data_IF_510805618275
#
_entry.id   IF_510805618275
#
_cell.length_a   1.000
_cell.length_b   1.000
_cell.length_c   1.000
_cell.angle_alpha   90.00
_cell.angle_beta   90.00
_cell.angle_gamma   90.00
#
_symmetry.space_group_name_H-M   'P 1'
#
loop_
_entity.id
_entity.type
_entity.pdbx_description
1 polymer ?
#
# COMPACT_ATOMS: atom_id res chain seq x y z
N UNK A 1 -22.84 -9.48 23.20
CA UNK A 1 -21.77 -8.96 23.96
C UNK A 1 -20.60 -8.66 22.96
N UNK A 2 -21.58 -7.44 22.56
CA UNK A 2 -20.54 -6.58 20.84
C UNK A 2 -19.07 -6.22 20.46
N UNK A 3 -18.80 -7.19 19.78
CA UNK A 3 -17.37 -7.59 19.09
C UNK A 3 -17.09 -6.39 18.46
N UNK A 4 -17.19 -4.74 19.17
CA UNK A 4 -16.58 -3.68 18.39
C UNK A 4 -15.49 -3.65 17.58
N UNK A 5 -15.99 -4.04 16.25
CA UNK A 5 -14.86 -3.48 15.29
C UNK A 5 -13.67 -2.72 16.31
N UNK A 6 -12.62 -3.55 16.35
CA UNK A 6 -11.43 -3.39 16.47
C UNK A 6 -10.81 -2.36 15.34
N UNK A 7 -10.98 -0.79 15.39
CA UNK A 7 -10.15 -0.70 14.30
C UNK A 7 -8.90 -0.17 15.01
N UNK A 8 -8.02 -0.81 14.52
CA UNK A 8 -6.37 -1.08 14.17
C UNK A 8 -5.89 0.49 14.06
N UNK A 9 -6.61 1.40 12.90
CA UNK A 9 -6.00 2.60 13.13
C UNK A 9 -6.67 3.20 11.87
N UNK A 10 -6.71 4.74 11.28
CA UNK A 10 -6.70 5.17 9.79
C UNK A 10 -5.33 4.98 9.39
N UNK A 11 -5.47 5.24 8.15
CA UNK A 11 -4.67 5.51 7.02
C UNK A 11 -5.48 7.03 6.14
N UNK A 12 -4.15 7.24 5.69
CA UNK A 12 -4.43 8.18 4.64
C UNK A 12 -6.12 8.39 3.52
N UNK A 13 -6.32 7.20 3.47
CA UNK A 13 -7.31 6.92 2.48
C UNK A 13 -8.76 5.66 3.03
N UNK A 14 -8.76 5.49 4.23
CA UNK A 14 -9.63 4.91 5.08
C UNK A 14 -9.13 4.22 6.34
N UNK A 15 -10.12 3.30 6.54
CA UNK A 15 -9.75 2.78 8.01
C UNK A 15 -9.40 1.42 8.34
N UNK A 16 -8.34 1.43 8.82
CA UNK A 16 -7.66 0.10 9.33
C UNK A 16 -8.52 -1.41 10.15
N UNK A 17 -9.00 -1.84 9.94
CA UNK A 17 -9.81 -2.66 10.80
C UNK A 17 -8.96 -4.00 10.68
N UNK A 18 -8.50 -4.60 12.47
CA UNK A 18 -8.99 -6.16 12.66
C UNK A 18 -9.93 -7.20 11.90
N UNK A 19 -9.10 -8.45 11.27
CA UNK A 19 -10.08 -9.15 10.85
C UNK A 19 -9.93 -10.30 10.90
N UNK A 20 -10.54 -11.58 10.51
CA UNK A 20 -9.37 -13.15 10.48
C UNK A 20 -9.93 -13.63 8.90
N UNK A 21 -8.52 -13.90 8.72
CA UNK A 21 -8.28 -14.86 7.34
C UNK A 21 -8.26 -16.14 7.27
N UNK A 22 -9.40 -16.78 7.08
CA UNK A 22 -9.00 -18.75 7.53
C UNK A 22 -8.64 -18.67 9.18
N UNK A 23 -8.75 -18.24 9.84
CA UNK A 23 -8.32 -18.55 11.26
C UNK A 23 -7.25 -17.63 11.82
N UNK A 24 -6.84 -17.27 10.59
CA UNK A 24 -5.34 -16.22 11.00
C UNK A 24 -5.85 -14.63 11.38
N UNK A 25 -4.95 -13.97 12.08
CA UNK A 25 -5.76 -12.44 12.18
C UNK A 25 -4.75 -11.97 11.48
N UNK A 26 -5.62 -11.04 10.34
CA UNK A 26 -5.05 -9.65 9.48
C UNK A 26 -5.54 -8.57 10.15
N UNK A 27 -4.53 -7.52 9.50
CA UNK A 27 -5.78 -6.35 9.10
C UNK A 27 -6.11 -6.01 7.66
N UNK A 28 -7.14 -5.40 8.01
CA UNK A 28 -8.43 -4.87 6.54
C UNK A 28 -8.42 -3.55 5.80
N UNK A 29 -7.59 -3.15 5.49
CA UNK A 29 -7.87 -1.59 5.27
C UNK A 29 -9.07 -1.30 3.72
N UNK A 30 -10.14 -0.32 3.88
CA UNK A 30 -10.81 -0.72 3.42
C UNK A 30 -10.62 0.73 2.68
N UNK A 31 -10.72 1.03 1.18
CA UNK A 31 -10.31 2.59 0.55
C UNK A 31 -11.44 2.36 -0.43
N UNK A 32 -12.09 4.23 -0.02
CA UNK A 32 -13.04 4.24 -1.63
C UNK A 32 -12.52 6.00 -2.02
N UNK A 33 -13.06 5.82 -3.85
CA UNK A 33 -12.38 7.10 -4.07
C UNK A 33 -13.08 6.76 -5.88
N UNK A 34 -13.69 8.39 -5.64
CA UNK A 34 -14.31 8.62 -7.08
C UNK A 34 -12.98 9.12 -7.83
N UNK A 35 -12.58 8.54 -8.86
CA UNK A 35 -11.96 8.40 -10.18
C UNK A 35 -12.71 8.84 -11.78
N UNK A 36 -12.42 9.81 -12.42
CA UNK A 36 -12.68 10.35 -13.75
C UNK A 36 -12.70 9.40 -14.42
N UNK A 37 -11.92 8.13 -14.70
CA UNK A 37 -12.13 7.23 -15.85
C UNK A 37 -11.17 6.13 -15.14
N UNK A 38 -10.99 4.62 -15.56
CA UNK A 38 -10.17 4.01 -15.61
C UNK A 38 -9.02 3.73 -16.46
N UNK A 39 -8.86 4.70 -17.57
CA UNK A 39 -7.90 4.47 -18.64
C UNK A 39 -6.64 4.97 -18.00
N UNK A 40 -5.61 4.04 -18.84
CA UNK A 40 -3.91 4.20 -18.38
C UNK A 40 -3.52 5.72 -18.20
N UNK A 41 -4.15 6.60 -19.32
CA UNK A 41 -3.73 7.84 -19.52
C UNK A 41 -3.95 8.64 -18.52
N UNK A 42 -5.70 8.66 -17.84
CA UNK A 42 -6.29 9.42 -16.93
C UNK A 42 -5.08 9.08 -15.58
N UNK A 43 -5.24 7.88 -15.17
CA UNK A 43 -4.53 7.42 -13.96
C UNK A 43 -2.92 7.69 -14.23
N UNK A 44 -1.92 7.65 -14.87
CA UNK A 44 -0.74 8.07 -15.24
C UNK A 44 -0.57 9.50 -15.21
N UNK A 45 -1.41 10.26 -15.37
CA UNK A 45 -1.41 11.58 -15.03
C UNK A 45 -1.97 12.58 -13.57
N UNK A 46 -2.28 11.60 -12.94
CA UNK A 46 -2.22 11.96 -11.14
C UNK A 46 -0.75 12.30 -11.15
N UNK A 47 -0.93 13.33 -10.67
CA UNK A 47 0.29 13.80 -9.86
C UNK A 47 0.81 13.13 -9.01
N UNK A 48 0.15 12.08 -8.32
CA UNK A 48 0.63 11.44 -7.01
C UNK A 48 -0.53 9.89 -7.35
N UNK A 49 -0.23 9.13 -6.46
CA UNK A 49 -1.02 8.02 -6.83
C UNK A 49 -1.64 7.37 -5.52
N UNK A 50 -2.60 7.95 -4.89
CA UNK A 50 -3.56 6.94 -3.91
C UNK A 50 -3.25 5.68 -4.01
N UNK A 51 -3.36 4.91 -2.65
CA UNK A 51 -3.49 3.60 -2.39
C UNK A 51 -4.27 2.50 -3.33
N UNK A 52 -5.73 3.62 -3.34
CA UNK A 52 -7.12 3.33 -4.58
C UNK A 52 -5.88 3.24 -6.25
N UNK A 53 -5.89 4.36 -6.45
CA UNK A 53 -4.87 3.85 -8.06
C UNK A 53 -4.09 3.40 -8.18
N UNK A 54 -3.10 3.14 -6.91
CA UNK A 54 -1.75 2.37 -7.23
C UNK A 54 -2.60 0.39 -7.62
N UNK A 55 -3.39 0.24 -6.67
CA UNK A 55 -4.39 -1.09 -6.51
C UNK A 55 -4.95 -1.23 -7.61
N UNK A 56 -5.46 -0.29 -8.28
CA UNK A 56 -6.39 -0.48 -9.62
C UNK A 56 -5.45 -0.45 -10.82
N UNK A 57 -4.35 0.57 -10.92
CA UNK A 57 -2.83 0.13 -12.08
C UNK A 57 -2.49 -1.35 -11.72
N UNK A 58 -2.33 -1.82 -10.28
CA UNK A 58 -1.99 -3.28 -10.48
C UNK A 58 -2.75 -4.01 -10.64
N UNK A 59 -3.91 -4.45 -10.01
CA UNK A 59 -5.03 -4.81 -11.10
C UNK A 59 -5.10 -5.24 -12.90
N UNK A 60 -4.99 -3.57 -13.27
CA UNK A 60 -4.81 -3.95 -14.73
C UNK A 60 -3.58 -4.07 -15.55
N UNK A 61 -2.19 -4.61 -14.99
CA UNK A 61 -1.29 -4.90 -14.98
C UNK A 61 -1.32 -5.99 -14.78
N UNK A 62 -1.81 -7.30 -13.82
CA UNK A 62 -1.81 -8.30 -13.77
C UNK A 62 -0.97 -8.49 -12.64
N UNK A 63 -0.78 -7.46 -12.08
CA UNK A 63 0.33 -7.56 -11.04
C UNK A 63 0.42 -7.14 -9.55
N UNK A 64 -0.72 -7.56 -8.85
CA UNK A 64 -1.10 -6.89 -7.64
C UNK A 64 -0.52 -6.66 -6.89
N UNK A 65 0.18 -8.39 -6.92
CA UNK A 65 0.62 -8.88 -5.60
C UNK A 65 2.45 -8.37 -5.76
N UNK A 66 2.97 -7.41 -6.80
CA UNK A 66 4.03 -7.36 -7.15
C UNK A 66 4.09 -5.58 -7.34
N UNK A 67 3.19 -5.07 -7.66
CA UNK A 67 2.96 -3.64 -8.08
C UNK A 67 2.68 -2.95 -6.44
N UNK A 68 1.82 -3.39 -4.95
CA UNK A 68 1.88 -3.06 -4.46
C UNK A 68 3.14 -3.05 -2.71
N UNK A 69 3.96 -1.68 -2.82
CA UNK A 69 4.95 -2.46 -1.73
C UNK A 69 3.90 -3.37 -0.36
N UNK A 70 2.98 -3.55 0.34
CA UNK A 70 2.18 -3.50 1.21
C UNK A 70 1.94 -5.28 1.11
N UNK A 71 2.39 -5.88 0.33
CA UNK A 71 1.75 -7.24 -0.46
C UNK A 71 0.79 -7.89 0.23
N UNK A 72 -0.32 -7.43 -0.33
CA UNK A 72 -1.62 -7.92 0.33
C UNK A 72 -1.68 -9.59 0.29
N UNK A 73 -2.27 -9.82 1.40
CA UNK A 73 -2.51 -11.31 1.54
C UNK A 73 -3.54 -11.29 0.18
N UNK A 74 -4.62 -11.01 0.37
CA UNK A 74 -5.87 -10.78 -1.07
C UNK A 74 -6.02 -9.13 -0.78
N UNK A 75 -6.99 -9.20 -2.20
CA UNK A 75 -7.68 -7.84 -1.87
C UNK A 75 -8.95 -8.46 -3.15
N UNK A 76 -9.82 -7.20 -2.79
CA UNK A 76 -10.93 -7.10 -3.53
C UNK A 76 -11.16 -5.36 -4.07
N UNK A 77 -11.59 -5.31 -5.55
CA UNK A 77 -11.82 -4.02 -6.27
C UNK A 77 -13.08 -4.40 -6.71
N UNK A 78 -14.34 -3.39 -6.48
CA UNK A 78 -15.63 -3.20 -7.04
C UNK A 78 -15.26 -2.00 -7.58
N UNK A 79 -15.93 -1.87 -8.73
CA UNK A 79 -15.78 -0.46 -9.44
C UNK A 79 -17.91 -0.22 -9.82
N UNK A 80 -18.11 0.87 -9.84
CA UNK A 80 -19.34 1.12 -10.12
C UNK A 80 -19.14 2.53 -10.79
N UNK A 81 -19.60 2.52 -12.18
CA UNK A 81 -20.27 3.88 -13.04
C UNK A 81 -21.24 4.68 -12.44
N UNK A 82 -20.86 5.82 -12.26
CA UNK A 82 -21.98 6.95 -12.02
C UNK A 82 -22.14 7.60 -13.30
N UNK A 83 -23.62 7.35 -13.69
CA UNK A 83 -24.39 7.96 -14.92
C UNK A 83 -24.74 9.46 -14.05
N UNK A 84 -24.70 10.40 -14.97
CA UNK A 84 -25.54 11.54 -15.06
C UNK A 84 -26.73 11.07 -15.41
N UNK A 85 -27.56 12.14 -15.22
CA UNK A 85 -29.43 11.84 -16.13
C UNK A 85 -29.07 12.62 -17.43
N UNK A 86 -28.94 11.56 -17.86
CA UNK A 86 -28.67 11.60 -19.38
C UNK A 86 -28.14 10.60 -20.18
N UNK A 87 -27.26 9.86 -19.55
CA UNK A 87 -27.24 8.73 -19.74
C UNK A 87 -25.75 8.10 -20.01
N UNK A 88 -24.45 8.99 -20.06
CA UNK A 88 -23.25 8.87 -20.01
C UNK A 88 -22.12 8.75 -18.39
N UNK A 89 -21.68 8.00 -18.41
CA UNK A 89 -21.02 7.77 -16.78
C UNK A 89 -19.90 8.75 -16.54
N UNK A 90 -20.17 9.79 -15.67
CA UNK A 90 -20.05 10.80 -14.95
C UNK A 90 -18.44 10.94 -14.92
N UNK A 91 -18.10 9.86 -14.22
CA UNK A 91 -17.55 9.01 -12.84
C UNK A 91 -17.36 7.79 -13.11
N UNK A 92 -16.17 7.18 -12.14
CA UNK A 92 -16.08 5.82 -11.53
C UNK A 92 -16.05 5.54 -10.31
N UNK A 93 -16.76 4.93 -9.32
CA UNK A 93 -16.55 4.83 -7.66
C UNK A 93 -15.91 3.42 -7.75
N UNK A 94 -14.86 3.94 -7.09
CA UNK A 94 -13.87 2.59 -7.09
C UNK A 94 -14.09 2.21 -5.31
N UNK A 95 -14.74 0.81 -4.83
CA UNK A 95 -14.16 0.54 -3.48
C UNK A 95 -12.68 -0.69 -3.50
N UNK A 96 -11.94 -1.08 -2.59
CA UNK A 96 -10.67 -1.73 -2.38
C UNK A 96 -11.16 -2.36 -1.52
N UNK A 97 -10.75 -3.32 -0.94
CA UNK A 97 -10.68 -4.05 0.64
C UNK A 97 -9.22 -4.76 0.09
N UNK A 98 -8.47 -4.04 0.98
CA UNK A 98 -6.77 -5.13 1.27
C UNK A 98 -7.09 -5.35 2.45
N UNK A 99 -6.50 -6.58 2.61
CA UNK A 99 -6.49 -8.19 3.57
C UNK A 99 -4.78 -8.18 3.63
N UNK A 100 -3.92 -7.43 4.85
CA UNK A 100 -2.97 -7.61 5.29
C UNK A 100 -2.22 -8.39 6.56
N UNK A 101 -1.00 -8.79 6.43
CA UNK A 101 -0.63 -9.33 7.82
C UNK A 101 -0.95 -8.41 9.04
N UNK A 102 -0.88 -8.92 10.05
CA UNK A 102 -1.34 -7.90 11.24
C UNK A 102 0.12 -7.62 11.89
N UNK A 103 0.16 -6.02 11.54
CA UNK A 103 1.30 -5.83 12.13
C UNK A 103 1.39 -5.68 13.23
N UNK A 104 2.12 -5.66 14.55
CA UNK A 104 2.56 -5.25 15.49
C UNK A 104 2.87 -4.15 15.86
N UNK A 105 2.86 -2.92 14.99
CA UNK A 105 3.38 -1.40 14.88
C UNK A 105 3.95 -0.82 13.39
N UNK A 106 3.78 0.34 13.59
CA UNK A 106 5.42 0.85 12.82
C UNK A 106 6.18 0.97 13.51
N UNK A 107 7.26 1.46 12.93
CA UNK A 107 9.12 1.55 13.00
C UNK A 107 8.94 2.61 14.26
N UNK A 108 8.02 3.61 13.92
CA UNK A 108 7.75 5.05 14.66
C UNK A 108 7.23 4.58 16.43
N UNK A 109 6.40 3.31 16.30
CA UNK A 109 5.65 2.95 17.57
C UNK A 109 6.79 2.23 18.24
N UNK A 110 7.18 1.39 17.51
CA UNK A 110 8.40 0.64 18.34
C UNK A 110 9.49 1.37 18.72
N UNK A 111 9.95 2.27 18.02
CA UNK A 111 10.77 3.49 18.18
C UNK A 111 10.77 4.24 19.76
N UNK A 112 9.72 4.38 19.79
CA UNK A 112 8.62 5.32 21.25
C UNK A 112 8.94 4.30 22.09
N UNK A 113 8.56 2.82 21.81
CA UNK A 113 8.41 1.85 22.91
C UNK A 113 10.13 1.73 23.08
N UNK A 114 10.69 1.58 22.24
CA UNK A 114 12.76 1.87 23.05
C UNK A 114 13.06 2.94 23.25
N UNK A 115 12.64 4.23 23.75
CA UNK A 115 12.81 5.31 23.81
C UNK A 115 13.44 5.64 25.48
N UNK A 116 12.97 4.07 26.02
CA UNK A 116 13.46 4.04 27.19
C UNK A 116 15.07 3.47 27.35
N UNK A 117 15.45 2.43 26.42
CA UNK A 117 16.64 1.97 26.00
C UNK A 117 17.30 3.25 25.17
N UNK A 118 18.76 3.21 26.09
CA UNK A 118 19.46 4.37 25.34
C UNK A 118 20.30 3.87 23.89
N UNK A 119 20.01 2.73 23.17
CA UNK A 119 20.38 2.57 22.14
C UNK A 119 19.65 0.78 21.64
N UNK A 120 19.12 1.03 20.29
CA UNK A 120 19.27 -0.31 19.60
C UNK A 120 20.45 -0.94 19.53
N UNK A 121 20.52 -2.42 19.42
CA UNK A 121 21.58 -2.73 19.17
C UNK A 121 22.29 -2.36 17.49
N UNK A 122 23.19 -1.83 17.07
CA UNK A 122 23.48 -1.61 15.89
C UNK A 122 23.04 -2.77 14.40
N UNK A 123 23.09 -3.51 14.97
CA UNK A 123 23.13 -5.20 14.36
C UNK A 123 21.21 -5.15 13.42
N UNK A 124 20.17 -4.86 14.69
CA UNK A 124 18.71 -4.73 14.09
C UNK A 124 18.46 -3.79 12.96
N UNK A 125 19.44 -2.68 13.39
CA UNK A 125 19.03 -1.52 12.28
C UNK A 125 19.53 -1.29 11.09
N UNK A 126 20.94 -2.38 11.23
CA UNK A 126 21.39 -2.48 9.98
C UNK A 126 20.42 -3.16 9.03
N UNK A 127 20.08 -4.05 9.23
CA UNK A 127 19.48 -5.49 8.40
C UNK A 127 18.05 -4.76 8.13
N UNK A 128 17.19 -4.03 8.81
CA UNK A 128 16.30 -3.05 8.50
C UNK A 128 16.41 -2.30 7.44
N UNK A 129 17.49 -1.51 7.30
CA UNK A 129 18.09 -0.77 6.16
C UNK A 129 18.36 -1.61 4.77
N UNK A 130 18.65 -2.62 5.21
CA UNK A 130 18.81 -3.82 4.12
C UNK A 130 17.64 -3.77 3.46
N UNK A 131 16.89 -4.66 4.28
CA UNK A 131 15.64 -5.15 3.91
C UNK A 131 14.77 -3.87 2.86
N UNK A 132 14.46 -2.28 4.06
CA UNK A 132 13.74 -1.67 2.95
C UNK A 132 14.66 -1.32 1.80
N UNK A 133 16.07 -1.11 1.89
CA UNK A 133 16.65 -0.47 0.40
C UNK A 133 16.42 -1.85 -0.63
N UNK A 134 16.21 -3.12 -0.22
CA UNK A 134 16.85 -4.42 -1.12
C UNK A 134 15.14 -3.78 -1.67
N UNK A 135 13.49 -4.09 -1.01
CA UNK A 135 12.54 -3.56 -1.47
C UNK A 135 11.91 -2.65 -2.13
N UNK A 136 12.26 -1.16 -1.63
CA UNK A 136 12.38 -0.45 -2.68
C UNK A 136 12.88 -0.16 -4.17
N UNK A 137 14.25 -1.13 -4.09
CA UNK A 137 15.00 -1.55 -5.53
C UNK A 137 14.26 -2.33 -6.38
N UNK A 138 13.48 -3.77 -5.49
CA UNK A 138 13.32 -4.70 -6.71
C UNK A 138 11.36 -3.94 -7.11
N UNK A 139 10.81 -2.77 -6.05
CA UNK A 139 9.82 -2.15 -6.60
C UNK A 139 9.95 -1.31 -7.56
N UNK A 140 11.45 -0.43 -7.94
CA UNK A 140 11.85 0.09 -8.27
C UNK A 140 12.07 -0.22 -9.83
N UNK A 141 12.92 -1.65 -9.96
CA UNK A 141 13.41 -2.51 -10.94
C UNK A 141 12.53 -3.08 -12.24
N UNK A 142 10.96 -3.50 -11.24
CA UNK A 142 10.05 -4.02 -11.65
C UNK A 142 8.69 -3.56 -12.56
N UNK A 143 8.64 -2.56 -11.85
CA UNK A 143 7.79 -1.71 -12.25
C UNK A 143 7.80 -0.17 -12.45
N UNK A 144 8.82 0.10 -12.44
CA UNK A 144 9.05 1.86 -12.47
C UNK A 144 8.70 2.10 -11.24
N UNK A 145 7.92 1.65 -10.24
CA UNK A 145 7.59 2.21 -8.87
C UNK A 145 8.95 2.63 -7.82
N UNK A 146 8.35 4.70 -7.53
CA UNK A 146 8.56 5.06 -6.28
C UNK A 146 7.96 4.93 -5.46
N UNK A 147 7.88 4.95 -4.11
CA UNK A 147 7.24 5.64 -2.81
C UNK A 147 7.01 6.31 -2.65
N UNK A 148 8.00 7.45 -3.02
CA UNK A 148 7.61 8.96 -2.75
C UNK A 148 7.66 9.42 -0.94
N UNK A 149 7.65 8.35 -0.41
CA UNK A 149 7.44 8.74 1.28
C UNK A 149 7.45 7.45 2.02
N UNK A 150 9.36 7.18 2.29
CA UNK A 150 9.64 6.06 2.84
C UNK A 150 10.18 7.18 4.16
N UNK A 151 9.18 6.59 5.36
CA UNK A 151 9.73 6.94 6.78
C UNK A 151 9.14 6.14 7.73
N UNK A 152 9.64 6.39 9.07
CA UNK A 152 9.87 5.33 10.38
C UNK A 152 7.92 4.77 10.12
N UNK A 153 7.19 5.76 10.14
CA UNK A 153 5.72 5.40 10.69
C UNK A 153 4.73 4.49 8.95
N UNK A 154 5.61 4.90 7.96
CA UNK A 154 5.30 3.78 6.76
C UNK A 154 5.60 2.37 6.96
N UNK A 155 6.48 2.29 7.65
CA UNK A 155 7.45 0.76 7.99
C UNK A 155 6.36 -0.14 8.73
N UNK A 156 6.14 -0.58 8.49
CA UNK A 156 5.23 -1.77 9.56
C UNK A 156 6.38 -2.90 10.11
N UNK A 157 6.25 -3.85 11.33
CA UNK A 157 6.90 -4.97 11.23
C UNK A 157 6.01 -5.98 12.07
N UNK A 158 6.00 -7.24 11.29
CA UNK A 158 4.84 -7.91 10.97
C UNK A 158 5.83 -8.53 12.46
N UNK A 159 4.72 -9.85 12.99
CA UNK A 159 4.85 -10.72 14.33
C UNK A 159 5.82 -11.71 13.76
N UNK A 160 6.48 -12.20 12.56
CA UNK A 160 7.57 -12.82 12.47
C UNK A 160 8.89 -12.08 12.39
N UNK A 161 8.59 -10.65 12.55
CA UNK A 161 9.80 -9.52 12.53
C UNK A 161 10.11 -9.07 11.22
N UNK A 162 9.72 -9.81 10.05
CA UNK A 162 9.75 -8.93 9.07
C UNK A 162 9.10 -7.19 8.60
N UNK A 163 10.07 -6.62 7.73
CA UNK A 163 9.10 -5.44 7.69
C UNK A 163 8.31 -5.96 6.29
N UNK A 164 7.11 -4.53 5.90
CA UNK A 164 6.18 -3.80 4.78
C UNK A 164 6.33 -2.84 5.09
N UNK A 165 6.65 -2.09 3.65
CA UNK A 165 6.45 -1.03 3.67
C UNK A 165 4.67 -0.60 3.10
N UNK A 166 4.59 0.74 3.55
CA UNK A 166 3.10 1.02 3.76
C UNK A 166 2.54 2.38 3.18
N UNK A 167 1.27 2.51 3.29
CA UNK A 167 1.00 4.08 2.35
C UNK A 167 1.89 4.26 1.00
N UNK A 168 1.02 4.40 0.50
CA UNK A 168 1.53 4.76 -1.09
C UNK A 168 0.79 6.07 -1.77
N UNK A 169 0.24 6.71 -1.20
CA UNK A 169 -0.82 7.96 -1.45
C UNK A 169 0.62 8.89 -1.83
N UNK A 170 1.90 8.86 -2.09
CA UNK A 170 3.12 9.83 -2.36
C UNK A 170 3.61 8.63 -3.56
N UNK A 171 3.13 8.00 -3.71
CA UNK A 171 4.19 6.83 -4.83
C UNK A 171 3.81 7.73 -6.23
N UNK A 172 5.04 7.05 -7.07
CA UNK A 172 5.16 7.32 -8.76
C UNK A 172 5.46 6.49 -9.53
N UNK A 173 4.99 6.55 -10.75
CA UNK A 173 5.26 5.43 -11.63
C UNK A 173 6.27 6.12 -12.18
N UNK A 174 7.42 5.66 -12.45
CA UNK A 174 8.70 6.60 -13.19
C UNK A 174 8.26 6.40 -14.79
N UNK A 175 8.12 7.15 -15.72
CA UNK A 175 8.62 6.32 -16.82
C UNK A 175 9.13 5.72 -17.48
N UNK A 176 8.83 4.90 -18.06
CA UNK A 176 9.31 3.56 -18.95
C UNK A 176 11.38 4.02 -19.16
N UNK A 177 12.03 3.89 -18.30
CA UNK A 177 13.36 3.99 -19.16
C UNK A 177 13.61 2.78 -19.75
N UNK A 178 13.21 2.76 -20.92
CA UNK A 178 14.00 1.87 -22.00
C UNK A 178 15.30 2.18 -21.95
N UNK A 179 15.79 1.34 -21.15
CA UNK A 179 17.33 1.11 -21.27
C UNK A 179 17.45 0.46 -22.53
N UNK A 180 17.75 1.40 -23.76
CA UNK A 180 18.01 0.81 -25.09
C UNK A 180 18.93 0.60 -24.92
N UNK A 181 19.49 -0.83 -24.23
CA UNK A 181 20.94 -1.65 -24.47
C UNK A 181 20.87 -1.96 -25.79
N UNK A 182 21.80 -0.97 -26.76
CA UNK A 182 22.28 -1.44 -27.75
C UNK A 182 23.94 -2.08 -27.34
N UNK A 183 23.76 -3.45 -27.72
CA UNK A 183 24.89 -3.95 -27.73
C UNK A 183 24.88 -4.99 -29.20
#
# INVERSE_FOLDING_TARGET
>A
MDAADEQLGEGSEGKVMAGVLRGQPVAVKIMHQTLPDLSMESLASMSAYSDVTMAVLAAMCGEVLKLMPCCPIAFAIEVGAVEAIGGEPSCIDVLIVSVMPLALGSLDDLQLKLEGYSYLPSIPQVDICIQLLHDVIVAQQRIGLLHGDIKPSNVLVTADGQLSISDTSNAVLLPDNQTSGTT
#
